data_IF_862000695886
#
_entry.id   IF_862000695886
#
_cell.length_a   1.000
_cell.length_b   1.000
_cell.length_c   1.000
_cell.angle_alpha   90.00
_cell.angle_beta   90.00
_cell.angle_gamma   90.00
#
_symmetry.space_group_name_H-M   'P 1'
#
loop_
_entity.id
_entity.type
_entity.pdbx_description
1 polymer ?
#
# COMPACT_ATOMS: atom_id res chain seq x y z
N UNK A 1 -0.31 21.00 21.97
CA UNK A 1 -0.59 20.45 23.65
C UNK A 1 -2.32 19.84 24.00
N UNK A 2 -3.10 20.32 22.99
CA UNK A 2 -4.68 19.48 22.49
C UNK A 2 -4.37 18.10 22.76
N UNK A 3 -3.55 17.48 21.64
CA UNK A 3 -2.97 16.15 20.88
C UNK A 3 -2.35 15.39 22.42
N UNK A 4 -1.88 15.74 23.27
CA UNK A 4 -0.87 15.32 23.85
C UNK A 4 -1.59 15.64 24.80
N UNK A 5 -2.99 16.43 25.84
CA UNK A 5 -3.75 15.80 26.37
C UNK A 5 -4.82 14.97 26.12
N UNK A 6 -5.27 15.24 25.35
CA UNK A 6 -6.15 13.66 24.30
C UNK A 6 -5.96 12.13 24.64
N UNK A 7 -4.47 11.87 24.12
CA UNK A 7 -3.38 11.05 24.27
C UNK A 7 -3.24 10.37 25.54
N UNK A 8 -3.34 11.21 26.43
CA UNK A 8 -3.69 11.13 28.21
C UNK A 8 -4.22 10.16 28.30
N UNK A 9 -5.88 10.55 28.09
CA UNK A 9 -7.34 10.72 28.53
C UNK A 9 -8.01 9.61 27.93
N UNK A 10 -7.17 9.01 26.36
CA UNK A 10 -7.34 7.95 26.12
C UNK A 10 -6.41 6.37 26.67
N UNK A 11 -5.46 7.08 27.64
CA UNK A 11 -4.61 5.98 28.07
C UNK A 11 -5.03 5.58 29.33
N UNK A 12 -6.27 6.34 30.04
CA UNK A 12 -6.87 6.59 31.14
C UNK A 12 -7.98 5.26 31.04
N UNK A 13 -8.17 5.06 29.67
CA UNK A 13 -9.00 4.10 29.26
C UNK A 13 -8.44 2.36 29.07
N UNK A 14 -7.24 2.45 29.76
CA UNK A 14 -6.70 0.95 29.42
C UNK A 14 -6.48 0.71 27.85
N UNK A 15 -6.69 1.63 26.57
CA UNK A 15 -6.68 1.05 25.65
C UNK A 15 -4.76 1.41 25.11
N UNK A 16 -4.25 0.44 23.76
CA UNK A 16 -3.83 1.06 23.70
C UNK A 16 -3.23 1.66 22.30
N UNK A 17 -2.74 2.85 22.14
CA UNK A 17 -2.41 4.01 21.35
C UNK A 17 -1.81 3.58 19.99
N UNK A 18 -2.16 3.39 18.85
CA UNK A 18 -1.48 3.47 17.37
C UNK A 18 -1.88 5.29 16.64
N UNK A 19 -0.77 5.34 16.32
CA UNK A 19 -0.67 6.24 15.49
C UNK A 19 0.15 6.06 14.23
N UNK A 20 -1.31 5.92 13.09
CA UNK A 20 -0.93 6.07 11.72
C UNK A 20 -0.94 7.12 11.05
N UNK A 21 0.63 7.43 10.40
CA UNK A 21 1.27 8.46 9.88
C UNK A 21 1.63 7.71 8.44
N UNK A 22 0.43 8.08 7.00
CA UNK A 22 0.80 8.15 5.68
C UNK A 22 2.05 9.63 5.11
N UNK A 23 2.26 9.38 4.24
CA UNK A 23 3.53 9.79 3.77
C UNK A 23 4.48 10.52 4.82
N UNK A 24 4.62 9.58 5.59
CA UNK A 24 5.78 9.73 6.53
C UNK A 24 6.77 10.32 6.07
N UNK A 25 7.41 10.10 5.02
CA UNK A 25 9.05 10.94 4.60
C UNK A 25 8.53 12.54 4.39
N UNK A 26 7.28 13.03 4.60
CA UNK A 26 7.00 14.64 3.96
C UNK A 26 7.72 14.72 5.84
N UNK A 27 8.16 14.22 6.89
CA UNK A 27 8.35 14.73 7.83
C UNK A 27 9.94 14.78 7.84
N UNK A 28 10.40 15.72 7.08
CA UNK A 28 11.59 16.16 7.05
C UNK A 28 12.41 16.71 7.58
N UNK A 29 12.04 17.22 8.93
CA UNK A 29 12.47 18.16 9.90
C UNK A 29 12.61 17.32 10.96
N UNK A 30 14.15 17.43 11.86
CA UNK A 30 14.83 17.15 12.72
C UNK A 30 13.98 16.95 14.19
N UNK A 31 13.32 18.84 14.30
CA UNK A 31 12.47 18.81 15.19
C UNK A 31 11.09 17.90 15.76
N UNK A 32 10.62 17.52 14.56
CA UNK A 32 9.23 17.24 14.07
C UNK A 32 10.03 15.47 15.01
N UNK A 33 10.96 14.62 14.33
CA UNK A 33 11.25 13.47 14.83
C UNK A 33 11.88 13.88 16.27
N UNK A 34 12.16 14.78 17.41
CA UNK A 34 12.44 14.74 18.34
C UNK A 34 10.93 14.85 19.17
N UNK A 35 10.11 15.16 18.25
CA UNK A 35 8.55 15.42 19.20
C UNK A 35 7.80 14.07 19.52
N UNK A 36 7.83 13.13 17.85
CA UNK A 36 7.86 11.89 18.09
C UNK A 36 8.47 11.04 18.73
N UNK A 37 9.63 11.39 19.47
CA UNK A 37 10.65 10.68 20.42
C UNK A 37 10.02 11.25 21.98
N UNK A 38 9.83 12.00 21.95
CA UNK A 38 9.25 12.89 23.26
C UNK A 38 7.83 11.77 23.13
N UNK A 39 6.87 11.77 22.12
CA UNK A 39 5.74 11.21 22.51
C UNK A 39 5.75 9.69 23.03
N UNK A 40 6.81 8.97 22.29
CA UNK A 40 7.66 7.50 22.60
C UNK A 40 7.48 7.27 24.05
N UNK A 41 8.28 8.33 24.61
CA UNK A 41 8.82 8.51 25.88
C UNK A 41 7.71 7.97 26.75
N UNK A 42 6.17 8.39 26.26
CA UNK A 42 5.27 8.34 27.60
C UNK A 42 4.64 7.05 27.65
N UNK A 43 5.31 6.74 29.30
CA UNK A 43 5.19 5.86 29.60
C UNK A 43 3.50 5.75 30.82
N UNK A 44 3.44 4.38 31.16
CA UNK A 44 2.32 4.17 32.17
C UNK A 44 2.77 3.08 32.90
N UNK A 45 1.90 3.15 34.52
CA UNK A 45 2.32 1.67 34.99
C UNK A 45 2.35 0.52 34.27
N UNK A 46 1.94 0.31 33.04
CA UNK A 46 1.77 -1.17 32.61
C UNK A 46 3.21 -0.82 31.25
N UNK A 47 3.73 -0.02 30.75
CA UNK A 47 4.86 0.31 29.94
C UNK A 47 4.50 1.64 28.87
N UNK A 48 4.70 1.13 27.33
CA UNK A 48 4.55 2.19 26.44
C UNK A 48 3.34 2.68 26.14
N UNK A 49 2.96 3.55 26.61
CA UNK A 49 1.68 4.27 25.90
C UNK A 49 1.17 4.15 24.32
N UNK A 50 2.01 4.47 23.31
CA UNK A 50 1.94 4.69 22.29
C UNK A 50 2.69 3.76 21.36
N UNK A 51 2.27 3.81 20.14
CA UNK A 51 2.86 2.95 18.47
C UNK A 51 2.86 4.21 17.93
N UNK A 52 3.79 3.80 17.16
CA UNK A 52 3.99 4.53 15.57
C UNK A 52 4.13 3.36 14.50
N UNK A 53 3.15 3.54 13.50
CA UNK A 53 3.30 3.12 12.26
C UNK A 53 3.62 4.10 11.35
N UNK A 54 4.87 4.47 10.62
CA UNK A 54 5.16 5.26 9.58
C UNK A 54 5.26 4.38 7.88
N UNK A 55 4.13 5.32 7.17
CA UNK A 55 4.50 4.94 5.94
C UNK A 55 4.53 5.87 4.94
N UNK A 56 5.70 5.58 4.02
CA UNK A 56 6.52 6.63 3.06
C UNK A 56 7.67 6.02 2.32
N UNK A 57 7.74 7.06 1.63
CA UNK A 57 8.87 6.67 0.54
C UNK A 57 10.38 6.03 1.08
N UNK A 58 10.95 5.34 0.41
CA UNK A 58 12.10 5.21 0.91
C UNK A 58 13.19 6.10 1.56
N UNK A 59 13.22 7.20 1.03
CA UNK A 59 13.99 8.54 1.74
C UNK A 59 13.83 9.04 3.19
N UNK A 60 12.51 8.53 3.73
CA UNK A 60 11.91 8.40 4.83
C UNK A 60 12.69 7.85 5.91
N UNK A 61 13.35 7.33 5.55
CA UNK A 61 14.84 6.27 6.47
C UNK A 61 16.21 7.11 6.38
N UNK A 62 16.22 8.30 5.66
CA UNK A 62 17.44 9.05 5.71
C UNK A 62 16.75 10.21 6.91
N UNK A 63 15.40 10.83 6.96
CA UNK A 63 15.25 11.53 7.45
C UNK A 63 14.88 11.34 9.15
N UNK A 64 14.67 9.87 9.18
CA UNK A 64 14.41 9.18 10.53
C UNK A 64 15.87 9.38 10.71
N UNK A 65 17.02 8.94 10.04
CA UNK A 65 18.84 8.84 10.82
C UNK A 65 18.75 10.16 11.61
N UNK A 66 17.87 11.59 10.95
CA UNK A 66 18.59 12.81 11.49
C UNK A 66 18.04 12.88 12.92
N UNK A 67 17.93 12.12 13.87
CA UNK A 67 17.43 11.58 15.09
C UNK A 67 17.77 10.19 15.89
N UNK A 68 19.71 9.78 15.42
CA UNK A 68 19.81 8.47 15.98
C UNK A 68 19.03 7.80 17.22
N UNK A 69 18.44 8.43 18.25
CA UNK A 69 18.09 7.73 19.45
C UNK A 69 16.00 7.45 18.86
N UNK A 70 16.03 7.91 18.13
CA UNK A 70 15.10 7.91 17.39
C UNK A 70 14.59 6.51 16.79
N UNK A 71 15.64 6.77 15.38
CA UNK A 71 16.22 5.62 14.63
C UNK A 71 16.37 4.39 15.28
N UNK A 72 16.85 4.12 16.48
CA UNK A 72 17.06 2.89 17.35
C UNK A 72 16.11 2.48 17.82
N UNK A 73 14.81 2.92 17.87
CA UNK A 73 13.72 2.40 18.43
C UNK A 73 12.74 2.27 17.58
N UNK A 74 13.04 2.29 16.35
CA UNK A 74 12.43 1.17 15.17
C UNK A 74 12.60 -0.20 15.60
N UNK A 75 11.68 -0.90 15.92
CA UNK A 75 11.30 -2.33 16.03
C UNK A 75 11.11 -3.31 14.68
N UNK A 76 10.58 -2.52 13.88
CA UNK A 76 10.19 -3.31 12.59
C UNK A 76 10.64 -2.43 11.30
N UNK A 77 11.05 -3.13 10.41
CA UNK A 77 10.72 -2.26 8.87
C UNK A 77 10.71 -3.10 7.99
N UNK A 78 9.51 -2.76 7.02
CA UNK A 78 8.90 -3.34 6.04
C UNK A 78 8.77 -2.78 5.09
N UNK A 79 9.48 -3.09 3.65
CA UNK A 79 9.45 -2.59 2.55
C UNK A 79 8.77 -3.53 1.50
N UNK A 80 7.64 -2.55 1.24
CA UNK A 80 6.59 -3.23 0.13
C UNK A 80 7.33 -3.48 -1.46
N UNK A 81 7.37 -4.48 -1.96
CA UNK A 81 7.79 -4.63 -3.19
C UNK A 81 6.56 -5.20 -3.80
N UNK A 82 7.23 -4.65 -5.74
CA UNK A 82 5.71 -5.39 -6.56
C UNK A 82 6.04 -6.67 -6.19
N UNK A 83 4.35 -7.32 -6.46
CA UNK A 83 4.16 -8.59 -6.55
C UNK A 83 5.08 -9.29 -7.57
N UNK A 84 5.00 -10.61 -7.12
CA UNK A 84 5.31 -11.66 -8.04
C UNK A 84 4.15 -12.25 -9.03
N UNK A 85 4.15 -12.98 -10.03
CA UNK A 85 3.45 -13.40 -11.10
C UNK A 85 2.28 -13.86 -9.84
N UNK A 86 2.65 -15.00 -8.98
CA UNK A 86 1.04 -15.81 -8.45
C UNK A 86 0.50 -14.59 -7.16
N UNK A 87 1.54 -13.99 -6.64
CA UNK A 87 0.92 -12.74 -5.61
C UNK A 87 0.26 -11.77 -6.36
N UNK A 88 0.33 -11.04 -7.84
CA UNK A 88 -0.77 -10.65 -8.45
C UNK A 88 -1.97 -10.80 -9.00
N UNK A 89 -2.22 -12.54 -9.48
CA UNK A 89 -3.10 -13.49 -9.51
C UNK A 89 -4.06 -13.15 -8.50
N UNK A 90 -3.20 -13.75 -7.43
CA UNK A 90 -4.12 -13.95 -5.89
C UNK A 90 -4.60 -12.47 -5.01
N UNK A 91 -3.93 -11.50 -5.74
CA UNK A 91 -4.31 -10.11 -5.48
C UNK A 91 -5.41 -9.70 -6.71
N UNK A 92 -5.80 -9.81 -7.89
CA UNK A 92 -6.80 -10.23 -8.73
C UNK A 92 -7.91 -10.90 -8.17
N UNK A 93 -7.49 -12.41 -8.00
CA UNK A 93 -8.64 -12.87 -7.74
C UNK A 93 -9.32 -12.77 -6.53
N UNK A 94 -8.58 -11.90 -5.19
CA UNK A 94 -9.02 -11.70 -4.25
C UNK A 94 -9.54 -10.01 -4.24
N UNK A 95 -9.53 -9.50 -5.31
CA UNK A 95 -10.17 -8.38 -5.41
C UNK A 95 -11.57 -8.86 -5.95
N UNK A 96 -11.70 -9.26 -7.41
CA UNK A 96 -12.68 -9.83 -7.79
C UNK A 96 -13.82 -10.37 -6.46
N UNK A 97 -13.12 -11.47 -5.65
CA UNK A 97 -14.21 -11.85 -4.51
C UNK A 97 -14.37 -10.77 -3.72
N UNK A 98 -14.27 -9.78 -3.02
CA UNK A 98 -14.23 -8.63 -2.27
C UNK A 98 -15.38 -8.12 -3.14
N UNK A 99 -15.35 -8.16 -4.64
CA UNK A 99 -16.27 -7.31 -5.76
C UNK A 99 -17.79 -7.97 -5.66
N UNK A 100 -18.02 -9.30 -4.97
CA UNK A 100 -18.95 -10.61 -5.21
C UNK A 100 -19.09 -11.34 -6.13
N UNK A 101 -17.43 -11.26 -7.07
CA UNK A 101 -17.22 -12.31 -8.39
C UNK A 101 -16.40 -14.02 -7.31
N UNK A 102 -17.00 -14.54 -7.61
CA UNK A 102 -16.32 -16.11 -6.98
C UNK A 102 -15.91 -17.16 -8.50
N UNK A 103 -16.38 -16.61 -9.39
CA UNK A 103 -16.18 -17.16 -10.93
C UNK A 103 -14.73 -16.66 -11.91
N UNK A 104 -14.05 -17.38 -11.81
CA UNK A 104 -13.04 -16.39 -12.75
C UNK A 104 -13.42 -15.78 -13.97
N UNK A 105 -12.76 -14.03 -14.30
CA UNK A 105 -13.26 -13.55 -15.07
C UNK A 105 -12.16 -13.24 -16.13
N UNK A 106 -11.37 -13.79 -15.84
CA UNK A 106 -9.81 -13.33 -16.59
C UNK A 106 -9.37 -14.97 -16.93
N UNK A 107 -8.83 -15.26 -18.87
CA UNK A 107 -8.38 -16.18 -18.71
C UNK A 107 -6.95 -15.81 -17.95
N UNK A 108 -6.22 -17.62 -17.60
CA UNK A 108 -5.09 -17.35 -17.88
C UNK A 108 -3.62 -16.88 -18.13
N UNK A 109 -3.86 -16.57 -19.54
CA UNK A 109 -3.31 -15.85 -20.25
C UNK A 109 -3.67 -14.27 -19.97
N UNK A 110 -4.36 -13.98 -19.92
CA UNK A 110 -5.02 -12.45 -19.57
C UNK A 110 -3.90 -11.93 -18.37
N UNK A 111 -4.50 -13.47 -17.40
CA UNK A 111 -3.45 -12.96 -15.70
C UNK A 111 -2.12 -12.81 -16.40
N UNK A 112 -1.61 -13.80 -17.13
CA UNK A 112 -0.56 -13.38 -17.13
C UNK A 112 0.63 -11.97 -18.10
N UNK A 113 -0.45 -11.67 -19.00
CA UNK A 113 -0.36 -10.24 -19.27
C UNK A 113 -0.81 -9.38 -18.52
N UNK A 114 -1.50 -9.22 -17.66
CA UNK A 114 -1.40 -8.51 -16.99
C UNK A 114 -0.53 -8.47 -15.96
N UNK A 115 0.06 -9.35 -15.28
CA UNK A 115 1.33 -9.02 -15.02
C UNK A 115 2.86 -8.91 -15.55
N UNK A 116 2.62 -8.88 -16.74
CA UNK A 116 3.77 -8.42 -17.49
C UNK A 116 3.48 -7.04 -17.70
N UNK A 117 2.37 -6.70 -18.06
CA UNK A 117 2.66 -4.96 -18.40
C UNK A 117 2.57 -4.36 -16.98
N UNK A 118 2.06 -4.63 -16.26
CA UNK A 118 2.36 -3.76 -14.69
C UNK A 118 3.04 -3.50 -13.64
N UNK A 119 3.97 -4.94 -14.08
CA UNK A 119 5.24 -6.02 -13.62
C UNK A 119 4.88 -5.77 -11.95
N UNK A 120 4.01 -6.70 -11.55
CA UNK A 120 3.35 -6.87 -10.65
C UNK A 120 2.56 -5.21 -9.47
N UNK A 121 3.11 -4.20 -9.92
CA UNK A 121 2.73 -2.94 -9.16
C UNK A 121 1.40 -3.02 -9.53
N UNK A 122 0.69 -2.31 -7.95
CA UNK A 122 -0.82 -2.96 -7.48
C UNK A 122 -1.85 -1.95 -8.33
N UNK A 123 -1.32 -0.73 -8.35
CA UNK A 123 -2.03 0.61 -9.18
C UNK A 123 -1.52 0.12 -10.64
N UNK A 124 -1.33 0.13 -10.82
CA UNK A 124 -1.03 -0.62 -12.37
C UNK A 124 -2.02 -1.71 -13.10
N UNK A 125 -1.74 -3.14 -12.57
CA UNK A 125 -2.59 -4.04 -12.24
C UNK A 125 -4.31 -3.37 -11.92
N UNK A 126 -4.68 -2.57 -11.06
CA UNK A 126 -5.66 -2.12 -10.94
C UNK A 126 -6.08 -1.47 -11.79
N UNK A 127 -5.19 -0.28 -12.47
CA UNK A 127 -5.52 0.20 -14.10
C UNK A 127 -5.79 -0.57 -14.98
N UNK A 128 -5.07 -2.14 -15.64
CA UNK A 128 -5.11 -2.29 -16.40
C UNK A 128 -6.68 -3.38 -16.14
N UNK A 129 -6.71 -3.90 -15.18
CA UNK A 129 -8.04 -5.04 -15.07
C UNK A 129 -9.28 -3.74 -15.26
N UNK A 130 -9.34 -2.52 -14.52
CA UNK A 130 -10.52 -1.44 -14.40
C UNK A 130 -11.05 -1.18 -16.06
N UNK A 131 -9.66 -1.24 -17.23
CA UNK A 131 -10.14 -0.23 -18.12
C UNK A 131 -10.38 -1.76 -19.31
N UNK A 132 -10.14 -3.24 -18.82
CA UNK A 132 -10.13 -4.56 -19.15
C UNK A 132 -11.64 -5.05 -19.24
N UNK A 133 -12.03 -4.38 -17.63
CA UNK A 133 -13.38 -4.94 -17.02
C UNK A 133 -14.44 -4.00 -18.12
N UNK A 134 -14.00 -2.83 -18.65
CA UNK A 134 -14.77 -1.75 -19.09
C UNK A 134 -14.84 -2.08 -20.44
N UNK A 135 -13.88 -2.41 -20.95
CA UNK A 135 -13.76 -3.56 -22.80
C UNK A 135 -14.53 -4.30 -23.14
N UNK A 136 -14.47 -4.93 -21.92
CA UNK A 136 -15.46 -6.50 -21.69
C UNK A 136 -16.44 -6.21 -22.16
N UNK A 137 -16.86 -5.17 -20.98
CA UNK A 137 -18.67 -5.13 -20.51
C UNK A 137 -18.76 -4.41 -22.40
N UNK A 138 -18.29 -3.08 -22.96
CA UNK A 138 -18.63 -2.35 -23.93
C UNK A 138 -18.39 -3.50 -25.33
N UNK A 139 -17.46 -4.79 -25.17
CA UNK A 139 -17.98 -5.89 -26.11
C UNK A 139 -18.90 -7.10 -25.84
N UNK A 140 -19.58 -6.80 -24.63
CA UNK A 140 -20.18 -7.87 -24.19
C UNK A 140 -19.83 -9.32 -24.26
N UNK A 141 -18.71 -9.38 -23.72
CA UNK A 141 -18.23 -10.29 -23.56
C UNK A 141 -18.25 -10.85 -21.65
N UNK A 142 -18.16 -12.13 -21.68
CA UNK A 142 -18.13 -12.55 -20.01
C UNK A 142 -16.95 -12.90 -19.36
N UNK A 143 -15.95 -12.99 -20.32
CA UNK A 143 -14.51 -13.38 -19.76
C UNK A 143 -13.69 -12.57 -20.83
N UNK A 144 -12.65 -11.72 -19.81
CA UNK A 144 -11.53 -11.31 -20.37
C UNK A 144 -10.14 -12.13 -20.86
N UNK A 145 -10.12 -12.02 -22.06
CA UNK A 145 -9.18 -12.60 -22.56
C UNK A 145 -7.89 -12.05 -22.52
N UNK A 146 -6.73 -12.51 -23.65
CA UNK A 146 -5.18 -11.82 -23.52
C UNK A 146 -5.81 -10.46 -24.36
N UNK A 147 -6.06 -11.16 -25.19
CA UNK A 147 -6.87 -9.74 -26.58
C UNK A 147 -6.88 -8.11 -26.06
N UNK A 148 -7.61 -8.35 -25.05
CA UNK A 148 -9.11 -7.17 -24.57
C UNK A 148 -7.34 -6.18 -23.50
N UNK A 149 -6.89 -7.71 -22.61
CA UNK A 149 -5.64 -7.14 -22.22
C UNK A 149 -4.71 -6.28 -22.70
N UNK A 150 -4.41 -6.75 -23.68
CA UNK A 150 -3.14 -6.48 -24.54
C UNK A 150 -3.94 -4.78 -25.57
N UNK A 151 -4.87 -4.86 -26.03
CA UNK A 151 -5.43 -3.88 -26.40
C UNK A 151 -5.55 -2.42 -25.14
N UNK A 152 -6.38 -2.61 -23.86
CA UNK A 152 -5.99 -1.65 -23.04
C UNK A 152 -4.76 -1.64 -22.68
N UNK A 153 -3.77 -2.35 -22.41
CA UNK A 153 -2.33 -2.14 -22.24
C UNK A 153 -1.91 -1.00 -22.70
N UNK A 154 -1.78 -1.37 -24.33
CA UNK A 154 -1.54 -0.50 -25.29
C UNK A 154 -2.29 1.39 -25.13
N UNK A 155 -3.45 0.71 -24.78
CA UNK A 155 -3.87 2.53 -24.70
C UNK A 155 -3.53 3.15 -23.70
N UNK A 156 -3.62 2.68 -22.83
CA UNK A 156 -2.53 3.12 -21.33
C UNK A 156 -1.27 3.58 -21.58
N UNK A 157 -0.30 2.94 -22.64
CA UNK A 157 0.92 3.11 -22.93
C UNK A 157 2.13 2.41 -22.15
N UNK A 158 1.80 1.08 -21.85
CA UNK A 158 2.51 -0.05 -21.27
C UNK A 158 3.09 -0.88 -22.55
N UNK A 159 3.04 -0.81 -23.56
CA UNK A 159 3.55 -1.56 -24.59
C UNK A 159 3.20 -0.96 -25.57
N UNK A 160 3.97 -1.21 -26.53
CA UNK A 160 3.96 -0.86 -28.31
C UNK A 160 3.92 -1.89 -28.95
N UNK A 161 2.75 -1.35 -30.52
CA UNK A 161 2.34 -2.41 -30.78
C UNK A 161 3.35 -3.94 -31.04
N UNK A 162 3.55 -4.70 -31.35
CA UNK A 162 3.70 -5.95 -31.74
C UNK A 162 3.60 -5.69 -33.67
N UNK A 163 4.14 -5.50 -34.40
CA UNK A 163 3.88 -5.12 -35.87
C UNK A 163 4.49 -6.65 -36.38
#
# INVERSE_FOLDING_TARGET
>A
TAVYHRLLEIAGENKKIVILIDEANMLQRKEIMEEIRGLLNLESERGKLLNFILFGLPEMEDYLRLDPPLYQRIAVRCVLGAFDEEAATSYIVHRLRVAGRSIPLFTKEAMKNIYTYSKGIPRTINAICDNALLEGFLLKRNIIDEKIVDDVSYDLGLTSRRS
#
